data_IF_302588260308
#
_entry.id   IF_302588260308
#
_cell.length_a   1.000
_cell.length_b   1.000
_cell.length_c   1.000
_cell.angle_alpha   90.00
_cell.angle_beta   90.00
_cell.angle_gamma   90.00
#
_symmetry.space_group_name_H-M   'P 1'
#
loop_
_entity.id
_entity.type
_entity.pdbx_description
1 polymer ?
#
# COMPACT_ATOMS: atom_id res chain seq x y z
N UNK A 1 53.84 23.35 18.64
CA UNK A 1 52.95 23.26 18.55
C UNK A 1 52.06 21.77 18.10
N UNK A 2 51.44 21.04 19.06
CA UNK A 2 51.29 19.87 18.48
C UNK A 2 49.74 19.94 18.40
N UNK A 3 49.46 19.33 16.86
CA UNK A 3 47.70 19.40 16.08
C UNK A 3 47.41 17.91 16.84
N UNK A 4 46.72 17.72 17.52
CA UNK A 4 45.96 16.25 18.12
C UNK A 4 45.13 16.45 16.77
N UNK A 5 44.62 15.95 15.78
CA UNK A 5 43.53 15.57 15.03
C UNK A 5 42.60 14.34 15.82
N UNK A 6 41.75 14.69 16.38
CA UNK A 6 40.45 13.27 16.46
C UNK A 6 39.50 13.32 14.94
N UNK A 7 40.19 12.11 14.95
CA UNK A 7 39.15 11.75 13.38
C UNK A 7 37.54 10.72 14.02
N UNK A 8 36.78 11.98 13.70
CA UNK A 8 35.64 11.30 14.11
C UNK A 8 34.93 10.55 13.15
N UNK A 9 34.80 9.12 13.57
CA UNK A 9 33.47 8.36 12.61
C UNK A 9 32.59 8.30 12.70
N UNK A 10 31.93 8.62 11.38
CA UNK A 10 30.64 8.47 11.59
C UNK A 10 30.01 7.59 10.85
N UNK A 11 29.57 6.53 12.10
CA UNK A 11 28.79 5.13 11.29
C UNK A 11 27.68 5.54 10.25
N UNK A 12 27.77 5.39 8.99
CA UNK A 12 26.61 5.39 8.57
C UNK A 12 25.44 3.88 8.33
N UNK A 13 24.48 4.20 9.14
CA UNK A 13 23.94 3.12 9.38
C UNK A 13 22.42 2.95 8.29
N UNK A 14 23.01 2.26 6.79
CA UNK A 14 22.56 1.59 6.15
C UNK A 14 20.99 1.05 6.43
N UNK A 15 19.74 1.96 6.27
CA UNK A 15 18.24 1.42 7.03
C UNK A 15 17.85 0.54 5.25
N UNK A 16 18.17 -0.43 5.47
CA UNK A 16 17.29 -1.72 4.32
C UNK A 16 15.39 -1.80 4.24
N UNK A 17 14.97 -0.72 3.63
CA UNK A 17 13.65 -1.20 3.75
C UNK A 17 13.25 -2.25 3.20
N UNK A 18 12.40 -3.08 3.98
CA UNK A 18 11.81 -4.43 3.38
C UNK A 18 10.52 -3.74 2.53
N UNK A 19 10.30 -4.01 1.44
CA UNK A 19 9.51 -3.70 0.93
C UNK A 19 8.69 -4.75 0.98
N UNK A 20 7.70 -4.94 1.57
CA UNK A 20 6.77 -6.08 2.14
C UNK A 20 5.55 -5.68 0.56
N UNK A 21 5.54 -6.88 -0.40
CA UNK A 21 5.05 -6.54 -1.45
C UNK A 21 3.61 -7.23 -1.15
N UNK A 22 2.53 -5.92 -1.03
CA UNK A 22 1.17 -6.73 -1.09
C UNK A 22 0.17 -6.60 -2.40
N UNK A 23 -0.25 -7.71 -2.24
CA UNK A 23 -0.77 -7.82 -3.71
C UNK A 23 -2.30 -7.52 -3.65
N UNK A 24 -2.58 -7.06 -5.07
CA UNK A 24 -4.22 -6.21 -5.27
C UNK A 24 -4.58 -6.93 -6.61
N UNK A 25 -5.71 -7.44 -6.17
CA UNK A 25 -6.30 -8.32 -7.45
C UNK A 25 -8.08 -7.23 -7.86
N UNK A 26 -8.02 -7.16 -8.79
CA UNK A 26 -9.26 -6.40 -9.68
C UNK A 26 -10.13 -7.48 -10.13
N UNK A 27 -11.50 -7.18 -9.74
CA UNK A 27 -12.67 -8.34 -10.12
C UNK A 27 -14.17 -7.52 -11.27
N UNK A 28 -13.71 -8.02 -12.33
CA UNK A 28 -15.07 -7.36 -13.10
C UNK A 28 -16.49 -7.99 -12.67
N UNK A 29 -16.50 -8.97 -11.31
CA UNK A 29 -17.46 -8.77 -10.15
C UNK A 29 -17.85 -8.11 -9.16
N UNK A 30 -18.90 -8.43 -8.70
CA UNK A 30 -18.91 -7.58 -7.30
C UNK A 30 -18.78 -8.39 -6.97
N UNK A 31 -17.77 -9.13 -6.15
CA UNK A 31 -17.12 -10.43 -5.16
C UNK A 31 -15.61 -10.28 -5.72
N UNK A 32 -15.34 -10.95 -4.98
CA UNK A 32 -13.66 -11.59 -4.45
C UNK A 32 -13.30 -12.96 -5.38
N UNK A 33 -14.43 -13.35 -5.86
CA UNK A 33 -14.46 -14.93 -5.92
C UNK A 33 -13.41 -15.76 -7.46
N UNK A 34 -12.72 -14.75 -8.34
CA UNK A 34 -12.49 -14.94 -9.72
C UNK A 34 -11.60 -13.54 -9.98
N UNK A 35 -10.77 -13.74 -9.78
CA UNK A 35 -9.37 -12.01 -9.96
C UNK A 35 -9.66 -11.86 -11.28
N UNK A 36 -9.78 -11.11 -12.20
CA UNK A 36 -9.69 -10.44 -13.52
C UNK A 36 -8.40 -9.75 -13.40
N UNK A 37 -7.76 -9.37 -12.66
CA UNK A 37 -6.05 -8.97 -12.59
C UNK A 37 -5.73 -8.84 -11.44
N UNK A 38 -4.31 -9.23 -11.28
CA UNK A 38 -3.66 -8.91 -10.22
C UNK A 38 -2.21 -8.52 -10.27
N UNK A 39 -1.93 -7.51 -9.49
CA UNK A 39 -0.80 -6.47 -9.02
C UNK A 39 -0.06 -6.86 -7.18
N UNK A 40 1.38 -7.12 -7.82
CA UNK A 40 2.00 -6.87 -6.94
C UNK A 40 3.04 -5.64 -6.98
N UNK A 41 2.80 -4.58 -5.53
CA UNK A 41 2.64 -3.49 -5.24
C UNK A 41 3.43 -3.39 -4.22
N UNK A 42 4.26 -2.28 -4.65
CA UNK A 42 4.84 -1.80 -2.62
C UNK A 42 3.95 -0.84 -2.03
N UNK A 43 4.07 -0.99 -0.60
CA UNK A 43 3.03 -0.22 0.10
C UNK A 43 3.72 1.32 -0.58
N UNK A 44 2.78 2.47 0.44
CA UNK A 44 2.45 3.88 -0.44
C UNK A 44 2.15 3.99 -1.93
N UNK A 45 1.14 2.70 -2.21
CA UNK A 45 1.60 3.28 -3.85
C UNK A 45 0.25 3.29 -3.97
N UNK A 46 -0.94 3.88 -5.30
CA UNK A 46 -1.71 3.68 -5.68
C UNK A 46 -1.76 3.12 -6.64
N UNK A 47 -2.87 1.89 -7.25
CA UNK A 47 -2.90 0.69 -8.46
C UNK A 47 -4.54 1.52 -9.06
N UNK A 48 -3.91 2.10 -10.39
CA UNK A 48 -5.35 2.39 -11.16
C UNK A 48 -4.83 2.15 -12.62
N UNK A 49 -5.50 0.36 -12.67
CA UNK A 49 -5.63 -0.50 -13.77
C UNK A 49 -6.66 0.10 -14.76
N UNK A 50 -6.76 0.09 -16.29
CA UNK A 50 -7.58 1.08 -16.92
C UNK A 50 -9.05 -0.14 -16.88
N UNK A 51 -10.29 0.71 -16.98
CA UNK A 51 -11.33 -0.36 -16.55
C UNK A 51 -12.09 -0.10 -16.31
N UNK A 52 -13.40 -0.44 -15.57
CA UNK A 52 -14.18 -0.46 -14.43
C UNK A 52 -14.17 -1.72 -13.83
N UNK A 53 -14.37 -1.60 -12.75
CA UNK A 53 -13.83 -2.59 -11.31
C UNK A 53 -15.18 -2.74 -10.48
N UNK A 54 -15.29 -4.15 -10.09
CA UNK A 54 -16.54 -3.89 -9.37
C UNK A 54 -16.31 -4.68 -7.95
N UNK A 55 -15.25 -5.14 -7.99
CA UNK A 55 -14.51 -5.36 -6.41
C UNK A 55 -12.85 -5.35 -6.73
N UNK A 56 -12.44 -5.40 -5.85
CA UNK A 56 -10.79 -5.32 -5.08
C UNK A 56 -10.51 -6.22 -4.15
N UNK A 57 -9.84 -6.86 -3.80
CA UNK A 57 -9.08 -7.67 -3.17
C UNK A 57 -7.46 -6.74 -2.50
N UNK A 58 -7.17 -7.06 -1.43
CA UNK A 58 -5.87 -6.77 -1.15
C UNK A 58 -6.03 -7.85 0.37
N UNK A 59 -4.35 -8.58 -0.19
CA UNK A 59 -3.43 -9.43 0.64
C UNK A 59 -2.11 -8.90 0.89
N UNK A 60 -1.21 -10.09 1.50
CA UNK A 60 -0.21 -9.97 1.76
C UNK A 60 0.13 -8.65 2.48
N UNK A 61 -0.49 -7.89 3.34
CA UNK A 61 -0.64 -6.51 3.74
C UNK A 61 -0.67 -6.98 5.71
N UNK A 62 -0.03 -6.21 5.90
CA UNK A 62 -0.06 -6.01 7.50
C UNK A 62 -1.50 -5.36 8.25
N UNK A 63 -2.37 -5.97 9.55
CA UNK A 63 -3.34 -5.58 10.16
C UNK A 63 -3.74 -4.61 9.95
N UNK A 64 -2.34 -3.40 10.42
CA UNK A 64 -2.81 -1.84 10.60
C UNK A 64 -2.21 -1.25 9.36
N UNK A 65 -2.29 -1.80 8.55
CA UNK A 65 -1.72 -1.13 7.10
C UNK A 65 -3.12 -0.78 6.42
N UNK A 66 -3.04 0.61 6.15
CA UNK A 66 -4.41 1.18 5.68
C UNK A 66 -4.49 0.48 3.97
N UNK A 67 -6.00 -0.07 3.72
CA UNK A 67 -6.69 0.02 2.20
C UNK A 67 -7.23 1.10 2.04
N UNK A 68 -7.29 2.10 1.19
CA UNK A 68 -8.23 2.50 0.56
C UNK A 68 -8.47 2.22 -1.23
N UNK A 69 -10.13 2.18 -1.78
CA UNK A 69 -10.58 2.22 -2.74
C UNK A 69 -11.24 3.02 -3.09
N UNK A 70 -11.16 3.85 -4.22
CA UNK A 70 -11.92 4.87 -5.07
C UNK A 70 -12.40 4.28 -6.13
N UNK A 71 -13.22 5.68 -6.17
CA UNK A 71 -14.06 5.25 -7.84
C UNK A 71 -13.58 6.15 -8.58
N UNK A 72 -12.26 6.80 -9.01
CA UNK A 72 -11.74 7.72 -9.70
C UNK A 72 -10.19 7.23 -9.81
N UNK A 73 -9.85 7.58 -10.86
CA UNK A 73 -8.34 6.89 -11.48
C UNK A 73 -7.03 7.24 -10.21
N UNK A 74 -6.22 7.39 -9.98
CA UNK A 74 -4.82 7.94 -9.26
C UNK A 74 -5.29 8.17 -7.77
N UNK A 75 -6.20 7.43 -7.47
CA UNK A 75 -6.57 7.65 -5.43
C UNK A 75 -6.85 9.08 -5.10
N UNK A 76 -7.34 10.28 -6.57
CA UNK A 76 -7.49 11.23 -6.03
C UNK A 76 -8.70 11.86 -4.65
N UNK A 77 -8.29 13.22 -4.08
CA UNK A 77 -9.16 13.40 -3.40
C UNK A 77 -10.60 13.98 -3.47
N UNK A 78 -10.86 14.01 -4.71
CA UNK A 78 -12.25 13.76 -5.21
C UNK A 78 -13.31 12.69 -5.48
N UNK A 79 -12.31 11.29 -5.27
CA UNK A 79 -12.99 9.73 -5.02
C UNK A 79 -14.09 9.97 -4.14
N UNK A 80 -15.22 8.95 -4.19
CA UNK A 80 -15.56 8.23 -3.11
C UNK A 80 -14.89 6.99 -2.56
N UNK A 81 -14.42 7.32 -1.02
CA UNK A 81 -13.62 6.21 -1.17
C UNK A 81 -14.61 5.47 0.52
N UNK A 82 -14.07 3.66 0.38
CA UNK A 82 -13.83 3.09 0.94
C UNK A 82 -12.63 2.37 1.52
N UNK A 83 -12.88 2.74 3.43
CA UNK A 83 -11.61 2.17 3.93
C UNK A 83 -11.84 1.34 4.95
N UNK A 84 -10.65 0.91 4.78
CA UNK A 84 -10.28 -0.91 5.67
C UNK A 84 -8.60 -0.84 6.73
N UNK A 85 -7.98 -1.64 7.40
CA UNK A 85 -7.18 -1.86 7.56
C UNK A 85 -7.00 -3.41 7.19
N UNK A 86 -5.59 -3.49 7.02
CA UNK A 86 -5.35 -5.39 7.00
C UNK A 86 -5.96 -5.59 5.27
N UNK A 87 -5.89 -7.26 5.34
CA UNK A 87 -6.27 -7.62 4.11
C UNK A 87 -8.12 -7.78 4.40
N UNK A 88 -8.22 -7.36 2.83
CA UNK A 88 -9.82 -6.82 2.47
C UNK A 88 -10.15 -6.89 1.25
N UNK A 89 -11.35 -7.93 0.76
CA UNK A 89 -11.98 -7.49 -0.36
C UNK A 89 -13.29 -6.83 0.03
N UNK A 90 -13.36 -5.53 -1.26
CA UNK A 90 -14.21 -4.44 -1.46
C UNK A 90 -14.62 -4.45 -2.30
N UNK A 91 -16.43 -4.85 -2.38
CA UNK A 91 -17.05 -5.16 -3.45
C UNK A 91 -17.53 -3.44 -3.50
N UNK A 92 -18.20 -3.18 -4.81
CA UNK A 92 -18.27 -1.77 -5.48
C UNK A 92 -19.96 -1.61 -4.71
N UNK A 93 -19.81 0.02 -4.53
CA UNK A 93 -21.44 0.18 -4.35
C UNK A 93 -21.56 0.62 -5.75
N UNK A 94 -22.39 1.23 -5.90
CA UNK A 94 -23.41 1.93 -6.83
C UNK A 94 -22.03 2.51 -7.69
N UNK A 95 -20.94 2.57 -7.98
CA UNK A 95 -20.13 3.61 -8.95
C UNK A 95 -18.82 2.13 -8.77
N UNK A 96 -19.05 2.13 -9.80
CA UNK A 96 -17.39 1.19 -10.31
C UNK A 96 -16.23 1.70 -9.43
N UNK A 97 -14.99 0.78 -9.24
CA UNK A 97 -14.18 0.67 -8.40
C UNK A 97 -12.59 1.34 -9.53
N UNK A 98 -11.89 2.27 -9.76
CA UNK A 98 -11.14 2.72 -10.50
C UNK A 98 -9.83 2.73 -9.83
N UNK A 99 -9.25 2.70 -8.69
CA UNK A 99 -7.76 2.58 -8.08
C UNK A 99 -8.20 2.43 -6.77
N UNK A 100 -6.74 1.72 -6.32
CA UNK A 100 -6.88 0.84 -4.81
C UNK A 100 -5.01 1.74 -4.15
N UNK A 101 -5.61 2.33 -2.98
CA UNK A 101 -3.76 3.08 -2.46
C UNK A 101 -4.09 1.53 -1.47
N UNK A 102 -2.69 1.55 -0.87
CA UNK A 102 -2.13 0.67 -0.18
C UNK A 102 -0.95 1.80 0.88
N UNK A 103 -1.31 1.63 1.73
CA UNK A 103 -0.21 2.28 3.06
C UNK A 103 0.33 1.62 3.34
N UNK A 104 1.70 2.39 3.78
CA UNK A 104 2.67 1.58 4.78
C UNK A 104 2.60 1.59 6.02
N UNK A 105 2.35 1.00 6.91
CA UNK A 105 2.55 1.34 8.71
C UNK A 105 3.54 1.42 9.00
N UNK A 106 3.77 3.08 9.17
CA UNK A 106 5.20 2.87 9.91
C UNK A 106 5.55 2.45 11.35
N UNK A 107 5.83 1.06 11.22
CA UNK A 107 5.21 0.46 12.48
C UNK A 107 5.76 -0.74 13.20
N UNK A 108 7.04 -0.94 13.09
CA UNK A 108 8.15 -1.00 13.79
C UNK A 108 9.42 -0.34 13.86
N UNK A 109 9.65 0.81 14.42
CA UNK A 109 10.56 1.12 15.00
C UNK A 109 10.86 0.43 16.45
N UNK A 110 12.14 -0.88 16.12
CA UNK A 110 12.37 -1.05 17.11
C UNK A 110 13.47 -0.40 17.44
N UNK A 111 13.04 0.23 18.81
CA UNK A 111 13.97 1.02 19.50
C UNK A 111 14.87 -0.14 20.24
N UNK A 112 16.55 -0.45 19.91
CA UNK A 112 16.84 -1.14 20.26
C UNK A 112 17.74 -0.22 21.36
N UNK A 113 17.14 -0.25 23.09
CA UNK A 113 17.44 0.35 24.15
C UNK A 113 19.49 0.14 24.22
#
# INVERSE_FOLDING_TARGET
MRFSTSFIYVAIIAFTATVEATVVKFYTERNCNSASQEFRVGCNTCIDPPGDWFAAQVSDIGPNQRVSMHNQDRCTSASQVGQWFGPVCGAAGRTALRSVWVSCNQGKMYVIL
#
